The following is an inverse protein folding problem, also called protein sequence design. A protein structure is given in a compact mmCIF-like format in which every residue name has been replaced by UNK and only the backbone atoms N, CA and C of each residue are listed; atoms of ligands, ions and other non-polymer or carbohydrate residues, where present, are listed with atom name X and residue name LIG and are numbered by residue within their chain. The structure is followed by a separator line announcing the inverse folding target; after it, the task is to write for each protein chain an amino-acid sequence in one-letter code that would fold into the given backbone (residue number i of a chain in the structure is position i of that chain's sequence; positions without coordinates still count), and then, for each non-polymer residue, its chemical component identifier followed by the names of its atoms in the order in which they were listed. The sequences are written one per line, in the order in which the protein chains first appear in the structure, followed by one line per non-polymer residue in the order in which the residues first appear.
data_IF_006667153591
#
_entry.id   IF_006667153591
#
_cell.length_a   1.000
_cell.length_b   1.000
_cell.length_c   1.000
_cell.angle_alpha   90.00
_cell.angle_beta   90.00
_cell.angle_gamma   90.00
#
_symmetry.space_group_name_H-M   'P 1'
#
loop_
_entity.id
_entity.type
_entity.pdbx_description
1 polymer ?
#
# COMPACT_ATOMS: atom_id res chain seq x y z
N UNK A 1 53.21 7.46 -35.57
CA UNK A 1 54.73 7.70 -35.98
C UNK A 1 55.60 7.09 -34.88
N UNK A 2 54.27 6.54 -33.44
CA UNK A 2 55.47 5.95 -32.33
C UNK A 2 56.10 7.24 -31.28
N UNK A 3 55.86 8.37 -31.69
CA UNK A 3 55.96 9.55 -30.57
C UNK A 3 54.92 9.30 -29.67
N UNK A 4 54.70 8.83 -28.48
CA UNK A 4 53.30 9.05 -27.52
C UNK A 4 53.79 9.70 -26.50
N UNK A 5 53.60 11.25 -26.78
CA UNK A 5 53.69 11.92 -25.33
C UNK A 5 52.85 13.21 -25.68
N UNK A 6 51.73 13.51 -25.07
CA UNK A 6 50.87 14.84 -24.93
C UNK A 6 51.87 16.02 -25.04
N UNK A 7 52.96 16.38 -25.81
CA UNK A 7 53.74 17.71 -25.35
C UNK A 7 54.48 17.91 -27.05
N UNK A 8 54.23 16.76 -28.13
CA UNK A 8 54.79 16.78 -29.70
C UNK A 8 53.99 16.35 -30.34
N UNK A 9 52.56 15.55 -30.60
CA UNK A 9 51.80 15.30 -31.15
C UNK A 9 50.84 15.66 -30.88
N UNK A 10 49.95 16.28 -31.43
CA UNK A 10 48.24 17.11 -31.76
C UNK A 10 47.28 16.06 -32.27
N UNK A 11 47.41 14.49 -32.10
CA UNK A 11 46.34 13.40 -32.55
C UNK A 11 47.03 12.58 -32.29
N UNK A 12 46.87 12.22 -31.44
CA UNK A 12 48.05 11.29 -30.49
C UNK A 12 47.38 9.48 -31.00
N UNK A 13 46.03 9.29 -31.82
CA UNK A 13 45.58 8.25 -32.52
C UNK A 13 45.74 8.39 -33.90
N UNK A 14 46.39 9.73 -34.64
CA UNK A 14 46.40 9.39 -35.94
C UNK A 14 45.09 9.11 -36.94
N UNK A 15 43.89 9.92 -36.28
CA UNK A 15 42.56 9.80 -37.13
C UNK A 15 42.08 10.99 -37.89
N UNK A 16 43.33 11.64 -38.05
CA UNK A 16 43.19 13.45 -38.29
C UNK A 16 42.28 14.44 -37.63
N UNK A 17 41.37 14.06 -36.33
CA UNK A 17 40.97 14.91 -35.72
C UNK A 17 42.33 15.47 -34.68
N UNK A 18 42.20 16.66 -33.86
CA UNK A 18 42.95 16.85 -32.85
C UNK A 18 42.67 16.33 -31.63
N UNK A 19 43.41 16.48 -30.63
CA UNK A 19 43.45 15.90 -29.21
C UNK A 19 42.46 16.76 -28.90
N UNK A 20 42.47 18.52 -28.99
CA UNK A 20 41.85 19.11 -28.54
C UNK A 20 40.43 19.26 -28.97
N UNK A 21 39.93 18.74 -29.99
CA UNK A 21 38.91 18.46 -30.73
C UNK A 21 37.89 16.98 -30.64
N UNK A 22 39.03 16.56 -30.10
CA UNK A 22 38.94 14.76 -30.34
C UNK A 22 37.88 14.21 -28.99
N UNK A 23 37.19 13.55 -28.48
CA UNK A 23 36.33 13.07 -27.38
C UNK A 23 37.41 11.91 -26.73
N UNK A 24 37.83 11.52 -28.26
CA UNK A 24 38.97 10.05 -27.67
C UNK A 24 40.01 10.06 -28.10
N UNK A 25 40.90 10.92 -27.75
CA UNK A 25 42.34 11.19 -28.41
C UNK A 25 42.97 10.11 -28.20
N UNK A 26 42.85 8.98 -28.31
CA UNK A 26 43.72 7.76 -27.90
C UNK A 26 42.86 6.61 -28.84
N UNK A 27 41.58 6.77 -29.57
CA UNK A 27 40.75 5.78 -29.94
C UNK A 27 41.06 6.25 -31.32
N UNK A 28 41.60 5.90 -32.06
CA UNK A 28 41.31 6.74 -33.77
C UNK A 28 40.22 6.06 -34.88
N UNK A 29 38.94 5.06 -33.91
CA UNK A 29 37.71 4.63 -34.39
C UNK A 29 36.84 5.49 -34.17
N UNK A 30 37.39 6.30 -32.47
CA UNK A 30 35.79 7.30 -32.26
C UNK A 30 36.35 9.02 -32.14
N UNK A 31 35.68 10.04 -32.24
CA UNK A 31 36.25 11.18 -32.16
C UNK A 31 34.98 12.07 -31.74
N UNK A 32 33.91 11.12 -31.61
CA UNK A 32 33.01 12.45 -31.11
C UNK A 32 32.38 11.82 -30.15
N UNK A 33 31.68 12.34 -29.17
CA UNK A 33 30.81 11.76 -28.01
C UNK A 33 29.64 13.05 -28.14
N UNK A 34 28.84 12.45 -28.91
CA UNK A 34 27.22 13.34 -28.86
C UNK A 34 26.66 13.89 -27.30
N UNK A 35 26.48 12.88 -26.58
CA UNK A 35 25.38 13.20 -25.53
C UNK A 35 26.51 12.86 -24.22
N UNK A 36 27.54 12.56 -23.85
CA UNK A 36 28.69 12.64 -23.18
C UNK A 36 28.74 11.63 -22.00
N UNK A 37 28.50 10.12 -22.41
CA UNK A 37 27.87 9.47 -22.44
C UNK A 37 29.59 8.73 -21.64
N UNK A 38 30.24 9.19 -22.40
CA UNK A 38 31.65 8.06 -22.69
C UNK A 38 31.63 7.08 -23.82
N UNK A 39 30.68 6.69 -24.69
CA UNK A 39 30.94 5.99 -25.67
C UNK A 39 30.76 6.78 -27.01
N UNK A 40 31.58 6.82 -27.82
CA UNK A 40 31.41 7.35 -29.42
C UNK A 40 30.60 7.02 -30.17
N UNK A 41 29.97 8.27 -30.57
CA UNK A 41 29.18 7.91 -32.00
C UNK A 41 29.15 6.75 -32.82
N UNK A 42 30.86 6.53 -33.07
CA UNK A 42 30.81 5.09 -33.85
C UNK A 42 30.16 4.08 -33.75
N UNK A 43 30.56 3.71 -31.98
CA UNK A 43 30.21 2.54 -31.68
C UNK A 43 29.04 2.41 -30.35
N UNK A 44 28.46 3.86 -30.53
CA UNK A 44 26.81 3.98 -29.75
C UNK A 44 25.93 3.73 -30.65
N UNK A 45 24.91 3.07 -29.80
CA UNK A 45 23.96 2.43 -30.76
C UNK A 45 22.69 3.85 -31.06
N UNK A 46 22.47 4.40 -29.74
CA UNK A 46 21.94 5.88 -29.38
C UNK A 46 22.76 6.99 -29.13
N UNK A 47 23.82 7.28 -30.37
CA UNK A 47 24.41 8.41 -29.94
C UNK A 47 24.02 10.17 -29.25
N UNK A 48 22.27 9.91 -29.32
CA UNK A 48 21.98 11.41 -28.95
C UNK A 48 21.00 11.17 -27.58
N UNK A 49 21.33 10.15 -27.12
CA UNK A 49 20.76 9.61 -25.78
C UNK A 49 21.43 8.85 -24.54
N UNK A 50 22.58 9.52 -23.82
CA UNK A 50 23.12 9.18 -22.84
C UNK A 50 22.34 8.39 -21.75
N UNK A 51 21.64 7.65 -21.67
CA UNK A 51 20.66 6.82 -20.61
C UNK A 51 21.07 5.51 -21.53
N UNK A 52 21.46 5.30 -22.83
CA UNK A 52 21.42 3.95 -24.06
C UNK A 52 22.79 4.24 -24.50
N UNK A 53 23.77 2.89 -24.72
CA UNK A 53 24.73 2.77 -25.16
C UNK A 53 24.49 1.23 -26.11
N UNK A 54 23.61 0.57 -25.84
CA UNK A 54 23.75 -0.61 -26.84
C UNK A 54 22.41 -0.74 -27.16
N UNK A 55 22.44 -2.21 -28.26
CA UNK A 55 21.18 -2.48 -28.65
C UNK A 55 21.34 -3.56 -29.34
N UNK A 56 21.41 -4.87 -28.12
CA UNK A 56 21.88 -6.05 -28.52
C UNK A 56 21.34 -7.12 -29.82
N UNK A 57 20.01 -6.91 -29.44
CA UNK A 57 18.94 -7.79 -30.52
C UNK A 57 18.81 -6.62 -31.90
N UNK A 58 19.08 -5.43 -32.13
CA UNK A 58 19.02 -4.93 -32.96
C UNK A 58 17.47 -4.07 -33.47
N UNK A 59 16.45 -4.12 -32.67
CA UNK A 59 14.80 -3.92 -32.67
C UNK A 59 14.74 -2.50 -32.70
N UNK A 60 16.06 -1.79 -31.87
CA UNK A 60 15.69 -0.32 -32.20
C UNK A 60 15.46 0.24 -30.76
N UNK A 61 15.15 0.01 -29.40
CA UNK A 61 15.31 -0.05 -28.34
C UNK A 61 16.69 -0.14 -27.65
N UNK A 62 17.15 0.46 -26.53
CA UNK A 62 18.20 0.43 -26.16
C UNK A 62 18.41 -0.48 -24.99
N UNK A 63 19.43 -1.80 -24.27
CA UNK A 63 19.43 -2.46 -23.37
C UNK A 63 19.20 -1.95 -22.24
N UNK A 64 18.83 -0.71 -21.62
CA UNK A 64 18.67 -0.62 -20.61
C UNK A 64 16.98 0.13 -20.53
N UNK A 65 16.52 0.16 -21.41
CA UNK A 65 14.75 0.82 -21.70
C UNK A 65 14.54 -0.26 -22.08
N UNK A 66 14.84 -1.59 -22.86
CA UNK A 66 14.24 -2.84 -23.48
C UNK A 66 14.48 -3.77 -22.13
N UNK A 67 13.27 -4.40 -21.98
CA UNK A 67 13.09 -5.62 -20.71
C UNK A 67 13.33 -6.54 -21.46
N UNK A 68 13.17 -6.71 -22.84
CA UNK A 68 14.00 -8.62 -23.23
C UNK A 68 14.84 -7.86 -24.18
N UNK A 69 16.47 -7.57 -23.94
CA UNK A 69 17.63 -6.87 -24.71
C UNK A 69 18.05 -8.19 -25.24
N UNK A 70 17.57 -8.80 -25.72
CA UNK A 70 18.02 -10.57 -26.14
C UNK A 70 17.09 -10.87 -27.74
N UNK A 71 15.83 -10.31 -27.08
CA UNK A 71 14.55 -11.25 -28.27
C UNK A 71 14.07 -9.91 -28.64
N UNK A 72 14.81 -9.44 -30.11
CA UNK A 72 14.62 -8.04 -31.20
C UNK A 72 13.18 -8.37 -31.37
N UNK A 73 12.58 -9.20 -31.00
CA UNK A 73 10.51 -9.11 -31.60
C UNK A 73 9.83 -8.71 -30.40
N UNK A 74 10.05 -8.54 -29.17
CA UNK A 74 9.81 -8.13 -27.56
C UNK A 74 10.54 -7.02 -26.93
N UNK A 75 10.30 -5.49 -26.66
CA UNK A 75 10.67 -4.75 -25.50
C UNK A 75 9.94 -4.06 -24.72
N UNK A 76 8.36 -5.17 -24.57
CA UNK A 76 8.01 -4.15 -23.58
C UNK A 76 7.40 -5.64 -23.05
N UNK A 77 7.09 -5.72 -21.32
CA UNK A 77 6.33 -6.74 -20.48
C UNK A 77 5.45 -5.54 -19.64
N UNK A 78 3.54 -5.32 -19.78
CA UNK A 78 3.30 -4.37 -19.28
C UNK A 78 2.90 -4.93 -17.61
N UNK A 79 2.36 -5.69 -17.81
CA UNK A 79 1.96 -6.46 -16.78
C UNK A 79 3.19 -7.18 -15.88
N UNK A 80 4.18 -7.68 -16.58
CA UNK A 80 5.55 -7.84 -15.92
C UNK A 80 5.58 -9.57 -15.44
N UNK A 81 4.48 -10.44 -16.46
CA UNK A 81 4.62 -11.95 -16.64
C UNK A 81 5.54 -12.49 -17.07
N UNK A 82 6.45 -11.90 -17.85
CA UNK A 82 7.55 -12.45 -18.49
C UNK A 82 7.29 -13.17 -19.92
N UNK A 83 5.87 -12.52 -20.66
CA UNK A 83 5.82 -12.48 -21.69
C UNK A 83 5.86 -11.23 -22.90
N UNK A 84 6.57 -10.76 -23.40
CA UNK A 84 6.05 -9.79 -23.87
C UNK A 84 5.24 -9.33 -24.65
N UNK A 85 4.61 -7.88 -24.70
CA UNK A 85 3.46 -7.29 -25.38
C UNK A 85 3.29 -7.87 -26.62
N UNK A 86 4.05 -8.12 -27.57
CA UNK A 86 3.97 -8.45 -29.13
C UNK A 86 3.51 -9.55 -29.06
N UNK A 87 3.62 -10.55 -28.12
CA UNK A 87 3.51 -11.55 -27.94
C UNK A 87 1.81 -12.11 -27.03
N UNK A 88 1.97 -11.38 -26.13
CA UNK A 88 1.03 -12.10 -25.42
C UNK A 88 -0.55 -11.46 -26.13
N UNK A 89 -1.48 -12.08 -25.38
CA UNK A 89 -3.08 -11.48 -26.34
C UNK A 89 -3.82 -10.84 -25.20
N UNK A 90 -2.87 -10.68 -24.11
CA UNK A 90 -3.92 -9.62 -23.10
C UNK A 90 -2.68 -9.45 -22.47
N UNK A 91 -2.00 -8.11 -22.78
CA UNK A 91 -0.99 -7.50 -22.23
C UNK A 91 -0.96 -6.77 -21.24
N UNK A 92 -2.04 -6.35 -20.49
CA UNK A 92 -2.08 -5.98 -19.09
C UNK A 92 -2.50 -7.23 -17.97
N UNK A 93 -3.16 -8.23 -18.33
CA UNK A 93 -3.35 -9.27 -17.97
C UNK A 93 -5.26 -9.06 -17.18
N UNK A 94 -5.99 -8.18 -17.86
CA UNK A 94 -7.54 -8.10 -17.25
C UNK A 94 -8.51 -8.64 -18.06
N UNK A 95 -7.86 -9.59 -18.36
CA UNK A 95 -9.27 -10.55 -19.04
C UNK A 95 -9.56 -10.42 -20.06
N UNK A 96 -9.45 -8.82 -20.57
CA UNK A 96 -9.98 -8.63 -21.89
C UNK A 96 -8.63 -8.79 -23.18
N UNK A 97 -8.82 -9.63 -24.17
CA UNK A 97 -7.82 -9.61 -25.33
C UNK A 97 -7.57 -8.30 -25.61
N UNK A 98 -6.19 -8.10 -26.44
CA UNK A 98 -6.05 -7.19 -26.79
C UNK A 98 -6.98 -6.33 -28.30
N UNK A 99 -7.35 -7.86 -28.69
CA UNK A 99 -8.02 -7.11 -30.26
C UNK A 99 -9.27 -6.85 -29.66
N UNK A 100 -9.65 -6.77 -28.28
CA UNK A 100 -11.06 -6.65 -28.42
C UNK A 100 -11.14 -5.32 -27.01
N UNK A 101 -9.67 -5.12 -26.62
CA UNK A 101 -9.00 -4.01 -25.59
C UNK A 101 -9.00 -2.41 -26.25
N UNK A 102 -9.45 -1.30 -25.74
CA UNK A 102 -9.55 -0.39 -26.17
C UNK A 102 -8.12 0.80 -25.11
N UNK A 103 -7.54 -0.26 -24.02
CA UNK A 103 -6.58 0.81 -23.11
C UNK A 103 -5.32 0.20 -23.32
N UNK A 104 -5.08 -1.50 -24.43
CA UNK A 104 -3.74 -1.63 -24.35
C UNK A 104 -2.73 -1.24 -23.63
N UNK A 105 -2.68 -1.96 -22.14
CA UNK A 105 -1.19 -1.81 -21.25
C UNK A 105 -1.83 -0.94 -19.88
N UNK A 106 -3.18 -0.71 -19.60
CA UNK A 106 -3.56 0.32 -18.62
C UNK A 106 -4.93 -1.00 -18.04
N UNK A 107 -4.95 -1.30 -17.04
CA UNK A 107 -5.95 -2.01 -16.43
C UNK A 107 -6.86 -0.89 -15.68
N UNK A 108 -8.36 -0.28 -16.83
CA UNK A 108 -9.04 0.90 -16.23
C UNK A 108 -9.75 0.39 -14.94
N UNK A 109 -10.19 1.09 -14.19
CA UNK A 109 -10.42 0.70 -13.20
C UNK A 109 -11.14 1.90 -12.59
N UNK A 110 -11.98 1.68 -11.34
CA UNK A 110 -12.79 3.13 -10.82
C UNK A 110 -13.01 2.22 -9.24
N UNK A 111 -12.91 3.77 -9.00
CA UNK A 111 -13.09 3.91 -7.10
C UNK A 111 -14.37 4.53 -7.03
N UNK A 112 -15.99 4.00 -6.65
CA UNK A 112 -16.53 4.35 -5.98
C UNK A 112 -15.87 4.71 -4.58
N UNK A 113 -16.46 5.97 -3.96
CA UNK A 113 -16.48 6.19 -2.79
C UNK A 113 -17.64 6.80 -2.28
N UNK A 114 -18.06 6.02 -0.84
CA UNK A 114 -19.44 6.18 -0.24
C UNK A 114 -19.01 7.11 1.03
N UNK A 115 -19.56 8.69 0.70
CA UNK A 115 -19.02 8.93 1.65
C UNK A 115 -20.28 9.34 2.70
N UNK A 116 -20.81 9.77 2.36
CA UNK A 116 -22.82 10.23 3.65
C UNK A 116 -23.95 9.27 3.04
N UNK A 117 -24.49 8.89 4.07
CA UNK A 117 -25.66 8.66 4.05
C UNK A 117 -26.64 9.05 5.16
N UNK A 118 -28.23 9.61 4.72
CA UNK A 118 -28.90 10.42 5.01
C UNK A 118 -30.08 9.58 5.32
N UNK A 119 -30.70 9.04 6.35
CA UNK A 119 -32.24 8.26 6.14
C UNK A 119 -33.26 9.65 6.20
N UNK A 120 -34.49 9.60 5.49
CA UNK A 120 -35.16 10.81 5.71
C UNK A 120 -36.53 9.94 6.30
N UNK A 121 -37.07 8.79 6.11
CA UNK A 121 -37.77 8.24 7.24
C UNK A 121 -37.63 6.66 7.77
N UNK A 122 -37.99 6.31 8.86
CA UNK A 122 -37.91 5.07 9.57
C UNK A 122 -38.17 4.15 9.08
N UNK A 123 -37.24 3.71 8.50
CA UNK A 123 -37.18 1.48 7.76
C UNK A 123 -37.54 0.96 8.94
N UNK A 124 -37.54 1.04 10.37
CA UNK A 124 -38.28 -0.12 11.33
C UNK A 124 -39.31 0.76 11.89
N UNK A 125 -40.47 -0.31 11.95
CA UNK A 125 -41.91 0.17 12.55
C UNK A 125 -41.52 1.01 14.28
N UNK A 126 -40.28 0.46 14.81
CA UNK A 126 -40.21 0.87 16.34
C UNK A 126 -38.94 1.31 16.79
N UNK A 127 -37.71 2.29 15.79
CA UNK A 127 -36.81 2.07 15.63
C UNK A 127 -36.59 3.52 14.35
N UNK A 128 -35.66 4.46 15.75
CA UNK A 128 -35.74 6.26 14.62
C UNK A 128 -34.02 5.68 13.87
N UNK A 129 -33.56 4.67 14.04
CA UNK A 129 -32.33 3.88 13.35
C UNK A 129 -32.45 3.05 12.16
N UNK A 130 -31.81 2.93 10.89
CA UNK A 130 -31.58 1.76 10.13
C UNK A 130 -30.51 1.14 10.08
N UNK A 131 -30.45 0.21 9.40
CA UNK A 131 -28.75 -0.73 10.04
C UNK A 131 -28.59 -1.18 8.18
N UNK A 132 -27.67 -0.16 7.44
CA UNK A 132 -27.55 0.31 6.49
C UNK A 132 -26.61 -0.51 5.94
N UNK A 133 -26.81 -1.01 4.83
CA UNK A 133 -25.62 -1.79 3.75
C UNK A 133 -25.75 -1.48 1.74
N UNK A 134 -24.48 -0.95 1.37
CA UNK A 134 -24.44 -0.32 -0.06
C UNK A 134 -23.82 -0.94 -1.09
N UNK A 135 -24.98 -1.62 -1.78
CA UNK A 135 -24.47 -2.18 -2.96
C UNK A 135 -24.06 -1.52 -4.03
N UNK A 136 -23.18 -2.14 -5.61
CA UNK A 136 -23.18 -1.58 -6.65
C UNK A 136 -23.18 -2.47 -7.57
N UNK A 137 -23.43 -1.93 -8.80
CA UNK A 137 -23.18 -2.91 -10.00
C UNK A 137 -22.78 -2.50 -11.03
N UNK A 138 -22.13 -3.36 -11.92
CA UNK A 138 -22.02 -2.34 -13.43
C UNK A 138 -22.73 -3.44 -14.44
N UNK A 139 -22.98 -2.80 -15.61
CA UNK A 139 -24.41 -3.10 -16.41
C UNK A 139 -23.60 -4.47 -16.68
N UNK A 140 -24.98 -4.81 -16.81
CA UNK A 140 -24.74 -6.83 -17.15
C UNK A 140 -24.09 -7.53 -15.62
N UNK A 141 -23.96 -6.65 -14.88
CA UNK A 141 -23.18 -7.63 -13.47
C UNK A 141 -23.71 -8.04 -12.54
N UNK A 142 -23.43 -8.78 -11.42
CA UNK A 142 -24.15 -8.97 -10.36
C UNK A 142 -24.15 -8.09 -9.03
N UNK A 143 -24.70 -7.60 -8.86
CA UNK A 143 -25.36 -6.78 -7.47
C UNK A 143 -23.92 -7.44 -6.29
N UNK A 144 -22.32 -6.22 -6.35
CA UNK A 144 -21.55 -6.70 -4.98
C UNK A 144 -22.19 -5.56 -4.06
N UNK A 145 -22.61 -6.21 -2.89
CA UNK A 145 -22.77 -5.32 -1.66
C UNK A 145 -21.75 -5.10 -0.61
N UNK A 146 -21.73 -4.31 0.00
CA UNK A 146 -20.08 -4.13 0.65
C UNK A 146 -21.22 -4.47 2.38
N UNK A 147 -20.68 -5.60 2.73
CA UNK A 147 -21.39 -6.26 3.91
C UNK A 147 -20.39 -5.71 4.82
N UNK A 148 -19.79 -4.70 5.28
CA UNK A 148 -18.88 -4.84 6.54
C UNK A 148 -19.31 -6.14 7.68
N UNK A 149 -18.40 -5.99 8.94
CA UNK A 149 -19.01 -6.87 9.71
C UNK A 149 -20.19 -6.66 10.07
N UNK A 150 -21.01 -5.92 9.31
CA UNK A 150 -22.19 -5.11 10.14
C UNK A 150 -23.02 -4.21 8.96
N UNK A 151 -23.78 -4.13 9.22
CA UNK A 151 -24.56 -2.67 8.44
C UNK A 151 -24.08 -1.02 9.26
N UNK A 152 -24.31 -0.02 8.75
CA UNK A 152 -24.15 1.41 9.35
C UNK A 152 -24.92 1.53 9.82
N UNK A 153 -24.94 1.74 11.29
CA UNK A 153 -26.27 2.06 12.46
C UNK A 153 -26.24 3.80 11.97
N UNK A 154 -27.65 4.06 11.18
CA UNK A 154 -28.02 5.81 10.80
C UNK A 154 -29.05 5.70 11.27
N UNK A 155 -29.10 7.00 11.92
CA UNK A 155 -30.10 7.80 12.93
C UNK A 155 -31.09 8.48 11.86
N UNK A 156 -32.38 8.55 11.69
CA UNK A 156 -33.25 9.33 10.73
C UNK A 156 -33.28 10.95 10.51
N UNK A 157 -32.83 11.63 9.75
CA UNK A 157 -32.27 12.71 9.86
C UNK A 157 -30.93 13.09 9.98
N UNK A 158 -29.98 12.39 10.58
CA UNK A 158 -28.35 12.98 10.41
C UNK A 158 -27.67 12.24 9.28
N UNK A 159 -26.98 13.27 9.21
CA UNK A 159 -26.20 12.69 8.06
C UNK A 159 -25.01 11.71 8.56
N UNK A 160 -24.93 10.56 8.18
CA UNK A 160 -23.56 9.84 8.73
C UNK A 160 -22.80 9.82 7.59
N UNK A 161 -21.32 9.66 8.28
CA UNK A 161 -20.31 9.61 7.32
C UNK A 161 -20.17 7.81 7.00
N UNK A 162 -19.82 7.83 6.31
CA UNK A 162 -19.88 6.10 5.48
C UNK A 162 -18.31 5.90 5.59
N UNK A 163 -17.32 6.48 4.57
CA UNK A 163 -16.18 6.37 4.58
C UNK A 163 -15.69 5.18 3.47
N UNK A 164 -16.52 4.63 2.75
CA UNK A 164 -16.41 3.00 2.15
C UNK A 164 -15.87 3.60 1.01
N UNK A 165 -14.79 2.62 0.66
CA UNK A 165 -14.62 2.50 -0.94
C UNK A 165 -15.03 1.03 -1.89
N UNK A 166 -15.24 1.37 -2.96
CA UNK A 166 -15.52 -0.21 -3.74
C UNK A 166 -14.72 0.35 -4.92
N UNK A 167 -13.57 -0.66 -5.41
CA UNK A 167 -12.85 -0.87 -6.64
C UNK A 167 -13.61 -1.72 -7.18
N UNK A 168 -13.81 -1.35 -8.98
CA UNK A 168 -14.09 -1.83 -9.56
C UNK A 168 -13.36 -1.85 -10.77
N UNK A 169 -12.79 -3.10 -11.15
CA UNK A 169 -12.34 -3.04 -12.74
C UNK A 169 -13.29 -2.81 -14.24
N UNK A 170 -13.04 -2.40 -14.73
CA UNK A 170 -14.38 -1.96 -16.17
C UNK A 170 -13.75 -2.44 -16.95
N UNK A 171 -15.08 -2.96 -17.94
CA UNK A 171 -14.45 -3.06 -19.39
C UNK A 171 -13.88 -2.93 -20.28
N UNK A 172 -13.07 -2.86 -20.63
CA UNK A 172 -11.81 -2.15 -21.55
C UNK A 172 -12.15 -1.88 -23.01
N UNK A 173 -13.11 -2.93 -23.44
CA UNK A 173 -14.17 -2.78 -24.42
C UNK A 173 -15.25 -1.75 -24.63
N UNK A 174 -15.42 -0.71 -23.68
CA UNK A 174 -16.28 0.24 -23.42
C UNK A 174 -15.70 1.51 -23.05
N UNK A 175 -16.34 2.79 -23.27
CA UNK A 175 -16.06 4.06 -23.20
C UNK A 175 -17.00 4.26 -22.00
N UNK A 176 -18.02 3.61 -22.26
CA UNK A 176 -19.03 4.61 -20.96
C UNK A 176 -19.76 2.67 -19.97
N UNK A 177 -19.43 3.09 -18.77
CA UNK A 177 -19.83 2.21 -17.76
C UNK A 177 -20.97 2.85 -16.76
N UNK A 178 -22.12 1.95 -17.16
CA UNK A 178 -23.27 2.03 -16.30
C UNK A 178 -23.17 1.30 -15.21
N UNK A 179 -23.41 2.24 -13.59
CA UNK A 179 -23.28 2.40 -12.33
C UNK A 179 -24.23 2.27 -11.58
N UNK A 180 -24.76 1.10 -10.81
CA UNK A 180 -25.91 1.24 -10.44
C UNK A 180 -26.02 1.32 -9.04
N UNK A 181 -26.19 2.27 -8.16
CA UNK A 181 -26.02 2.14 -6.52
C UNK A 181 -27.52 1.96 -5.91
N UNK A 182 -27.49 1.11 -4.62
CA UNK A 182 -28.29 0.88 -4.01
C UNK A 182 -28.03 0.52 -2.65
N UNK A 183 -29.00 0.96 -1.95
CA UNK A 183 -28.95 0.87 -0.19
C UNK A 183 -29.72 -0.04 0.28
N UNK A 184 -29.52 -0.37 0.81
CA UNK A 184 -30.45 -1.16 2.00
C UNK A 184 -30.28 -1.78 3.08
N UNK A 185 -31.36 -1.87 4.29
CA UNK A 185 -31.68 -1.95 5.63
C UNK A 185 -31.59 -3.41 6.10
N UNK A 186 -30.76 -3.81 7.08
CA UNK A 186 -30.30 -5.02 7.16
C UNK A 186 -31.44 -5.50 8.30
N UNK A 187 -31.99 -6.74 7.70
CA UNK A 187 -33.04 -6.89 8.55
C UNK A 187 -33.21 -8.36 8.95
N UNK A 188 -33.64 -8.88 10.16
CA UNK A 188 -33.50 -10.46 10.15
C UNK A 188 -34.00 -11.47 9.32
N UNK A 189 -34.72 -11.17 8.27
CA UNK A 189 -35.93 -11.88 7.66
C UNK A 189 -35.71 -11.30 6.60
N UNK A 190 -36.30 -10.28 6.01
CA UNK A 190 -35.93 -9.74 4.36
C UNK A 190 -35.63 -8.73 4.69
N UNK A 191 -34.64 -7.62 3.95
CA UNK A 191 -33.97 -6.64 4.09
C UNK A 191 -34.77 -5.94 2.63
N UNK A 192 -34.91 -4.74 3.53
CA UNK A 192 -35.77 -3.77 2.37
C UNK A 192 -34.67 -2.74 1.73
N UNK A 193 -35.37 -2.62 0.84
CA UNK A 193 -34.27 -1.38 -0.09
C UNK A 193 -34.83 -0.39 0.16
N UNK A 194 -33.60 1.19 0.38
CA UNK A 194 -33.92 2.29 0.36
C UNK A 194 -34.23 2.93 -0.62
N UNK A 195 -35.05 4.08 -1.09
CA UNK A 195 -35.06 4.63 -1.93
C UNK A 195 -34.15 5.78 -2.21
N UNK A 196 -33.07 5.30 -3.01
CA UNK A 196 -32.21 6.91 -3.45
C UNK A 196 -32.24 7.54 -4.86
N UNK A 197 -33.63 7.56 -5.81
CA UNK A 197 -33.45 7.59 -6.83
C UNK A 197 -34.94 8.67 -7.13
N UNK A 198 -34.72 9.82 -7.70
CA UNK A 198 -35.92 11.33 -7.45
C UNK A 198 -37.53 10.63 -8.05
N UNK A 199 -37.06 9.85 -8.81
CA UNK A 199 -38.25 9.19 -9.78
C UNK A 199 -39.29 8.16 -8.66
N UNK A 200 -40.34 8.24 -8.97
CA UNK A 200 -41.50 7.42 -7.82
C UNK A 200 -41.17 6.02 -8.01
N UNK A 201 -41.01 5.12 -7.55
CA UNK A 201 -40.95 3.43 -8.01
C UNK A 201 -39.16 3.10 -8.25
N UNK A 202 -38.46 4.08 -8.70
CA UNK A 202 -37.67 3.73 -8.95
C UNK A 202 -36.35 3.59 -7.69
N UNK A 203 -35.55 3.01 -7.48
CA UNK A 203 -34.99 2.74 -5.87
C UNK A 203 -33.73 2.85 -5.82
N UNK A 204 -33.15 2.54 -7.13
CA UNK A 204 -31.63 2.49 -7.30
C UNK A 204 -31.12 3.62 -8.09
N UNK A 205 -30.14 4.57 -8.05
CA UNK A 205 -29.25 5.40 -8.64
C UNK A 205 -28.47 5.18 -9.65
N UNK A 206 -28.56 5.45 -11.15
CA UNK A 206 -27.78 5.09 -12.16
C UNK A 206 -26.94 6.34 -12.43
N UNK A 207 -25.50 6.01 -12.73
CA UNK A 207 -24.24 7.00 -13.18
C UNK A 207 -23.79 6.64 -14.36
N UNK A 208 -23.70 7.31 -15.07
CA UNK A 208 -22.77 6.93 -16.27
C UNK A 208 -21.04 7.38 -16.15
N UNK A 209 -20.37 6.28 -16.17
CA UNK A 209 -18.73 6.93 -16.42
C UNK A 209 -18.07 7.09 -17.54
N UNK A 210 -17.07 7.73 -17.76
CA UNK A 210 -16.76 7.76 -19.34
C UNK A 210 -15.11 7.65 -19.16
N UNK A 211 -14.95 6.21 -19.26
CA UNK A 211 -13.23 5.80 -19.19
C UNK A 211 -12.18 7.04 -19.84
N UNK A 212 -12.55 7.55 -21.08
CA UNK A 212 -12.09 8.05 -22.29
C UNK A 212 -11.64 9.70 -21.43
N UNK A 213 -12.46 9.78 -20.55
CA UNK A 213 -12.40 11.72 -19.91
C UNK A 213 -11.58 11.03 -18.50
N UNK A 214 -10.31 11.26 -18.52
CA UNK A 214 -9.22 11.57 -17.77
C UNK A 214 -9.46 12.32 -16.84
N UNK A 215 -10.12 12.80 -16.29
CA UNK A 215 -10.37 14.55 -15.35
C UNK A 215 -11.17 14.34 -14.53
N UNK A 216 -11.66 13.24 -14.20
CA UNK A 216 -13.04 13.45 -13.75
C UNK A 216 -13.61 12.85 -11.86
N UNK A 217 -12.79 13.44 -11.16
CA UNK A 217 -13.23 12.84 -9.64
C UNK A 217 -14.66 13.47 -9.73
N UNK A 218 -16.03 12.74 -10.06
CA UNK A 218 -17.12 12.99 -10.43
C UNK A 218 -17.64 13.15 -8.71
N UNK A 219 -18.58 14.08 -8.30
CA UNK A 219 -19.02 13.82 -7.05
C UNK A 219 -20.87 14.05 -7.19
N UNK A 220 -21.45 12.95 -6.91
CA UNK A 220 -22.82 12.90 -6.76
C UNK A 220 -23.83 13.06 -5.45
N UNK A 221 -24.81 13.51 -5.97
CA UNK A 221 -25.98 13.42 -4.53
C UNK A 221 -26.87 12.78 -5.37
N UNK A 222 -27.09 11.38 -5.00
CA UNK A 222 -28.56 10.06 -5.03
C UNK A 222 -29.48 10.74 -4.16
N UNK A 223 -30.72 11.22 -4.60
CA UNK A 223 -31.56 11.56 -3.71
C UNK A 223 -33.14 10.62 -3.60
N UNK A 224 -33.37 10.21 -2.83
CA UNK A 224 -35.22 9.90 -2.78
C UNK A 224 -35.99 10.39 -3.18
N UNK A 225 -37.07 9.90 -3.86
CA UNK A 225 -38.07 10.57 -4.06
C UNK A 225 -39.33 11.29 -3.09
N UNK A 226 -38.50 10.54 -1.71
CA UNK A 226 -39.46 10.90 -0.46
C UNK A 226 -40.93 10.08 -0.19
N UNK A 227 -40.85 8.98 -1.01
CA UNK A 227 -42.41 8.08 -1.09
C UNK A 227 -41.73 6.72 -0.27
N UNK A 228 -42.27 6.76 0.69
CA UNK A 228 -41.72 5.41 1.40
C UNK A 228 -40.44 5.19 2.31
N UNK A 229 -39.82 3.94 2.27
CA UNK A 229 -38.06 4.47 2.53
C UNK A 229 -37.17 4.93 2.24
N UNK A 230 -36.79 5.98 2.05
CA UNK A 230 -36.11 7.50 1.39
C UNK A 230 -35.00 7.75 2.12
N UNK A 231 -33.76 7.91 1.42
CA UNK A 231 -32.47 8.56 1.86
C UNK A 231 -31.77 9.27 0.67
N UNK A 232 -30.80 10.01 1.30
CA UNK A 232 -29.81 10.70 0.16
C UNK A 232 -28.60 9.85 0.45
N UNK A 233 -27.71 9.32 -0.28
CA UNK A 233 -26.20 9.24 -0.71
C UNK A 233 -25.76 9.91 -1.69
N UNK A 234 -24.25 10.68 -0.74
CA UNK A 234 -23.81 10.93 -1.19
C UNK A 234 -22.22 10.12 -1.46
N UNK A 235 -21.74 10.44 -2.51
CA UNK A 235 -20.86 9.50 -3.44
C UNK A 235 -20.00 10.30 -4.59
N UNK A 236 -18.72 10.25 -4.74
CA UNK A 236 -18.23 9.91 -5.55
C UNK A 236 -17.55 8.99 -6.22
N UNK A 237 -16.85 9.19 -8.03
CA UNK A 237 -16.21 8.41 -8.62
C UNK A 237 -14.71 9.07 -9.06
N UNK A 238 -13.80 7.95 -8.49
CA UNK A 238 -12.54 8.68 -9.57
C UNK A 238 -11.97 7.25 -10.07
N UNK A 239 -11.11 7.66 -11.36
CA UNK A 239 -10.71 6.60 -12.38
C UNK A 239 -9.06 6.27 -11.40
N UNK A 240 -9.20 4.73 -11.35
CA UNK A 240 -8.28 3.36 -10.16
C UNK A 240 -6.81 3.45 -11.38
N UNK A 241 -6.01 4.05 -11.35
CA UNK A 241 -4.56 3.35 -11.95
C UNK A 241 -4.43 2.46 -11.08
N UNK A 242 -4.36 1.13 -11.57
CA UNK A 242 -4.18 0.26 -10.74
C UNK A 242 -2.49 -0.35 -10.66
N UNK A 243 -2.17 -0.02 -11.31
CA UNK A 243 -0.48 -0.23 -11.64
C UNK A 243 0.35 1.15 -11.61
N UNK A 244 -0.08 2.24 -11.45
CA UNK A 244 0.16 3.65 -11.19
C UNK A 244 1.05 3.67 -10.01
N UNK A 245 2.56 4.02 -9.67
CA UNK A 245 3.17 4.36 -9.12
C UNK A 245 2.45 5.17 -8.00
N UNK A 246 1.75 4.89 -6.31
CA UNK A 246 0.92 5.55 -5.61
C UNK A 246 2.16 6.12 -4.55
N UNK A 247 2.94 7.50 -4.58
CA UNK A 247 3.59 8.02 -3.56
C UNK A 247 2.97 8.38 -2.65
N UNK A 248 3.28 7.64 -0.64
CA UNK A 248 3.16 7.95 0.27
C UNK A 248 3.94 9.07 1.23
N UNK A 249 3.60 9.99 1.35
CA UNK A 249 4.46 10.89 2.29
C UNK A 249 4.34 10.95 3.61
N UNK A 250 5.42 10.33 4.39
CA UNK A 250 5.31 10.03 5.62
C UNK A 250 6.16 11.72 6.48
N UNK A 251 5.88 12.20 7.20
CA UNK A 251 7.03 12.82 8.61
C UNK A 251 6.84 12.44 9.84
N UNK A 252 7.60 12.44 10.51
CA UNK A 252 7.75 12.37 12.21
C UNK A 252 8.83 12.94 12.67
N UNK A 253 9.11 13.32 13.89
CA UNK A 253 10.23 13.35 14.79
C UNK A 253 10.71 12.64 15.37
N UNK A 254 12.45 12.47 15.39
CA UNK A 254 12.86 11.46 16.12
C UNK A 254 14.22 12.76 16.58
N UNK A 255 14.87 12.25 18.22
CA UNK A 255 15.46 13.15 18.81
C UNK A 255 15.30 14.87 18.62
N UNK A 256 13.81 15.24 18.34
CA UNK A 256 13.60 16.90 18.26
C UNK A 256 13.82 16.96 16.71
N UNK A 257 14.51 16.21 16.19
CA UNK A 257 14.50 16.37 14.79
C UNK A 257 13.37 15.97 13.49
N UNK A 258 13.17 16.94 12.42
CA UNK A 258 11.89 16.54 11.49
C UNK A 258 12.85 15.68 10.77
N UNK A 259 11.87 14.70 10.81
CA UNK A 259 12.57 13.66 9.16
C UNK A 259 11.10 13.47 8.40
N UNK A 260 11.64 12.84 7.22
CA UNK A 260 10.40 12.68 6.42
C UNK A 260 11.07 11.60 5.17
N UNK A 261 10.16 10.83 4.86
CA UNK A 261 10.36 9.18 3.71
C UNK A 261 9.07 9.70 2.77
N UNK A 262 9.58 8.95 1.72
CA UNK A 262 8.35 8.92 0.45
C UNK A 262 8.82 7.14 0.42
N UNK A 263 7.20 6.75 0.24
CA UNK A 263 7.49 5.52 0.05
C UNK A 263 6.44 5.33 -1.02
N UNK A 264 6.76 4.63 -2.44
CA UNK A 264 6.13 4.48 -3.36
C UNK A 264 5.67 2.75 -3.37
N UNK A 265 4.47 2.76 -3.80
CA UNK A 265 3.62 1.65 -4.20
C UNK A 265 2.58 1.61 -4.88
N UNK A 266 2.26 0.48 -5.76
CA UNK A 266 1.20 0.51 -6.21
C UNK A 266 -0.37 0.52 -5.78
N UNK A 267 -1.20 0.68 -6.26
CA UNK A 267 -2.77 0.81 -5.52
C UNK A 267 -3.19 -1.23 -5.90
N UNK A 268 -2.43 -1.92 -6.88
CA UNK A 268 -2.72 -3.13 -6.84
C UNK A 268 -1.98 -4.11 -5.96
N UNK A 269 -0.51 -3.67 -5.33
CA UNK A 269 0.16 -3.79 -4.34
C UNK A 269 -0.92 -3.97 -2.79
N UNK A 270 -1.35 -2.43 -2.85
CA UNK A 270 -2.45 -2.47 -1.85
C UNK A 270 -3.68 -3.41 -1.92
N UNK A 271 -4.35 -3.30 -2.16
CA UNK A 271 -5.40 -4.15 -2.81
C UNK A 271 -4.91 -6.13 -2.54
N UNK A 272 -3.91 -6.54 -3.41
CA UNK A 272 -3.71 -7.68 -2.93
C UNK A 272 -3.64 -8.46 -1.51
N UNK A 273 -2.84 -7.23 -0.19
CA UNK A 273 -3.32 -7.72 0.93
C UNK A 273 -4.66 -7.30 1.44
N UNK A 274 -5.40 -6.12 0.73
CA UNK A 274 -6.41 -5.94 0.94
C UNK A 274 -7.83 -7.03 1.04
N UNK A 275 -7.62 -7.88 -0.16
CA UNK A 275 -8.23 -8.63 -0.13
C UNK A 275 -7.70 -10.29 0.00
N UNK A 276 -6.99 -10.56 1.28
CA UNK A 276 -6.45 -11.46 1.69
C UNK A 276 -7.59 -11.51 2.98
N UNK A 277 -7.58 -13.03 4.04
CA UNK A 277 -8.70 -12.99 4.96
C UNK A 277 -7.79 -12.23 5.82
N UNK A 278 -8.66 -11.47 6.82
CA UNK A 278 -8.22 -10.70 8.04
C UNK A 278 -9.08 -11.18 9.22
N UNK A 279 -9.79 -12.42 8.77
CA UNK A 279 -10.53 -12.75 10.27
C UNK A 279 -9.14 -13.78 10.97
N UNK A 280 -9.58 -13.25 12.57
CA UNK A 280 -9.34 -14.39 13.30
C UNK A 280 -10.17 -15.22 14.23
N UNK A 281 -9.84 -16.85 14.02
CA UNK A 281 -10.71 -17.60 14.15
C UNK A 281 -10.29 -17.84 15.95
N UNK A 282 -11.42 -17.48 16.98
CA UNK A 282 -11.53 -17.46 18.44
C UNK A 282 -11.93 -18.94 18.50
N UNK A 283 -12.56 -19.53 17.24
CA UNK A 283 -13.80 -20.87 17.94
C UNK A 283 -13.47 -21.51 18.30
N UNK A 284 -11.84 -21.97 18.67
CA UNK A 284 -11.14 -22.93 19.47
C UNK A 284 -10.19 -22.47 20.41
N UNK A 285 -10.27 -21.07 20.54
CA UNK A 285 -9.05 -20.43 21.66
C UNK A 285 -9.30 -20.42 22.47
N UNK A 286 -8.71 -20.48 23.63
CA UNK A 286 -8.97 -20.75 25.24
C UNK A 286 -7.57 -19.50 25.61
N UNK A 287 -6.86 -19.18 25.07
CA UNK A 287 -5.29 -18.47 25.58
C UNK A 287 -5.37 -17.44 24.19
N UNK A 288 -4.65 -16.40 24.83
CA UNK A 288 -3.34 -15.53 23.82
C UNK A 288 -2.69 -16.61 23.03
N UNK A 289 -2.25 -17.88 23.41
CA UNK A 289 -1.20 -18.27 22.74
C UNK A 289 -1.59 -19.00 21.77
N UNK A 290 -2.91 -19.48 22.18
CA UNK A 290 -3.73 -19.93 20.89
C UNK A 290 -4.23 -19.35 19.66
N UNK A 291 -4.16 -18.06 19.80
CA UNK A 291 -4.45 -17.03 18.53
C UNK A 291 -3.36 -16.38 18.42
N UNK A 292 -2.03 -15.97 18.47
CA UNK A 292 -1.01 -15.38 18.18
C UNK A 292 -0.34 -15.49 17.37
N UNK A 293 -0.70 -17.16 16.85
CA UNK A 293 0.34 -17.15 15.35
C UNK A 293 -0.63 -16.67 14.31
N UNK A 294 -1.75 -16.06 14.30
CA UNK A 294 -2.75 -15.51 13.94
C UNK A 294 -2.30 -14.28 13.24
N UNK A 295 -2.06 -13.65 14.39
CA UNK A 295 -1.92 -12.42 14.06
C UNK A 295 -0.55 -12.06 14.13
N UNK A 296 0.44 -12.29 13.87
CA UNK A 296 1.89 -13.03 13.60
C UNK A 296 1.96 -12.96 12.67
N UNK A 297 1.39 -13.66 11.71
CA UNK A 297 1.07 -14.03 10.41
C UNK A 297 0.18 -12.94 9.65
N UNK A 298 0.00 -11.63 10.19
CA UNK A 298 0.16 -10.60 9.24
C UNK A 298 1.46 -9.75 8.89
N UNK A 299 2.76 -10.15 9.80
CA UNK A 299 4.02 -9.31 9.97
C UNK A 299 4.40 -10.51 8.14
N UNK A 300 4.86 -9.05 7.62
CA UNK A 300 5.55 -9.29 5.86
C UNK A 300 6.51 -8.65 5.88
N UNK A 301 7.66 -9.58 6.47
CA UNK A 301 9.57 -9.25 6.47
C UNK A 301 9.91 -8.74 5.11
N UNK A 302 8.86 -10.27 4.20
CA UNK A 302 9.72 -10.31 2.85
C UNK A 302 8.94 -9.25 1.35
N UNK A 303 8.05 -8.30 1.87
CA UNK A 303 7.44 -7.71 1.12
C UNK A 303 8.32 -6.80 0.47
N UNK A 304 8.85 -6.44 -0.99
CA UNK A 304 9.65 -5.21 -1.66
C UNK A 304 9.33 -4.07 -0.98
N UNK A 305 8.03 -3.87 -0.79
CA UNK A 305 7.78 -2.32 -0.65
C UNK A 305 8.07 -2.11 1.30
N UNK A 306 8.45 -3.22 1.95
CA UNK A 306 8.27 -3.05 2.99
C UNK A 306 10.12 -3.50 3.80
N UNK A 307 10.69 -3.76 2.52
CA UNK A 307 12.01 -3.91 2.40
C UNK A 307 12.41 -2.59 1.99
N UNK A 308 11.91 -2.02 1.24
CA UNK A 308 12.59 -0.68 0.75
C UNK A 308 12.21 0.16 1.83
N UNK A 309 11.24 0.52 2.42
CA UNK A 309 11.13 1.28 3.54
C UNK A 309 12.22 1.33 4.50
N UNK A 310 12.40 -0.07 4.88
CA UNK A 310 13.11 -0.38 6.00
C UNK A 310 14.76 -0.02 5.79
N UNK A 311 15.06 -0.41 4.87
CA UNK A 311 16.85 0.43 3.96
C UNK A 311 16.51 1.51 3.93
N UNK A 312 15.43 2.54 3.60
CA UNK A 312 15.40 3.94 3.44
C UNK A 312 15.59 4.30 5.06
N UNK A 313 14.63 3.80 5.78
CA UNK A 313 14.76 4.32 7.34
C UNK A 313 16.02 3.74 7.75
N UNK A 314 16.53 3.06 7.68
CA UNK A 314 17.90 2.76 8.18
C UNK A 314 19.37 3.64 7.64
N UNK A 315 19.01 3.87 6.01
CA UNK A 315 19.98 4.71 5.69
C UNK A 315 19.77 6.45 6.23
N UNK A 316 18.92 6.95 6.37
CA UNK A 316 18.35 7.66 7.04
C UNK A 316 19.04 8.10 8.41
N UNK A 317 18.77 6.90 9.22
CA UNK A 317 19.48 7.08 10.58
C UNK A 317 21.09 7.41 10.69
N UNK A 318 21.55 6.54 9.72
CA UNK A 318 22.68 6.39 9.17
C UNK A 318 23.25 7.15 9.14
N UNK A 319 22.78 8.65 7.97
CA UNK A 319 23.15 9.52 7.56
C UNK A 319 23.46 10.41 8.67
N UNK A 320 22.59 10.67 9.65
CA UNK A 320 22.52 11.18 10.58
C UNK A 320 23.05 10.91 12.05
N UNK A 321 23.76 10.04 11.65
CA UNK A 321 24.90 9.90 12.27
C UNK A 321 24.52 8.61 13.90
N UNK A 322 23.32 8.19 13.59
CA UNK A 322 22.45 7.15 14.27
C UNK A 322 22.98 5.82 13.74
N UNK A 323 23.85 5.11 14.40
CA UNK A 323 24.83 3.79 13.90
C UNK A 323 24.49 2.54 14.34
N UNK A 324 24.67 2.85 15.58
CA UNK A 324 24.17 1.65 16.43
C UNK A 324 23.11 0.85 15.75
N UNK A 325 22.75 -0.37 16.57
CA UNK A 325 21.19 -1.43 16.45
C UNK A 325 19.94 -0.72 17.19
N UNK A 326 20.50 -0.58 18.29
CA UNK A 326 19.47 0.06 19.19
C UNK A 326 19.35 1.88 18.40
N UNK A 327 19.96 2.42 18.23
CA UNK A 327 19.97 3.78 17.28
C UNK A 327 18.63 3.44 15.95
N UNK A 328 19.36 2.34 15.11
CA UNK A 328 18.55 2.49 14.22
C UNK A 328 17.19 1.72 14.91
N UNK A 329 17.11 0.93 15.39
CA UNK A 329 15.97 -0.03 15.79
C UNK A 329 14.33 1.03 16.63
N UNK A 330 15.40 2.61 17.10
CA UNK A 330 14.54 3.31 17.73
C UNK A 330 13.91 4.45 16.50
N UNK A 331 14.46 4.77 15.46
CA UNK A 331 14.40 5.62 14.26
C UNK A 331 13.14 4.61 14.13
N UNK A 332 12.98 3.45 13.28
CA UNK A 332 12.03 2.92 13.12
C UNK A 332 10.54 2.63 14.05
N UNK A 333 11.15 2.28 15.49
CA UNK A 333 10.28 2.77 16.18
C UNK A 333 9.45 4.04 16.20
N UNK A 334 10.71 5.28 16.10
CA UNK A 334 9.88 6.55 16.17
C UNK A 334 9.15 6.90 14.89
N UNK A 335 9.31 5.99 13.61
CA UNK A 335 8.32 6.17 12.68
C UNK A 335 7.42 5.30 13.04
N UNK A 336 6.80 4.54 13.24
CA UNK A 336 6.12 3.58 13.65
C UNK A 336 4.87 4.47 14.43
N UNK A 337 5.51 4.20 15.50
CA UNK A 337 4.78 5.16 16.95
C UNK A 337 4.27 6.59 16.60
N UNK A 338 4.31 6.96 15.42
CA UNK A 338 3.91 8.42 14.91
C UNK A 338 2.75 8.25 13.50
N UNK A 339 2.93 6.93 13.30
CA UNK A 339 1.32 6.70 12.36
C UNK A 339 0.42 7.23 13.08
N UNK A 340 -1.22 7.72 12.56
CA UNK A 340 -2.59 7.37 13.27
C UNK A 340 -2.81 6.74 13.99
N UNK A 341 -2.92 6.67 15.05
CA UNK A 341 -3.83 5.79 16.06
C UNK A 341 -5.00 5.52 15.60
N UNK A 342 -5.98 4.26 14.70
CA UNK A 342 -7.28 4.62 15.09
C UNK A 342 -7.84 3.41 14.62
N UNK A 343 -8.94 2.85 15.90
CA UNK A 343 -9.34 1.54 15.51
C UNK A 343 -10.22 1.10 14.72
N UNK A 344 -10.14 -0.43 14.21
CA UNK A 344 -10.38 -0.95 13.45
C UNK A 344 -12.24 -0.36 12.88
N UNK A 345 -12.68 -0.44 13.95
CA UNK A 345 -14.29 -0.09 13.66
C UNK A 345 -14.60 1.08 13.11
N UNK A 346 -13.31 2.31 13.43
CA UNK A 346 -13.55 3.71 12.52
C UNK A 346 -13.13 3.70 11.62
N UNK A 347 -12.32 2.55 11.06
CA UNK A 347 -11.95 2.58 9.47
C UNK A 347 -11.85 1.66 8.67
N UNK A 348 -12.63 0.57 9.06
CA UNK A 348 -12.65 -0.67 8.44
C UNK A 348 -14.42 -1.33 8.65
N UNK A 349 -15.29 -0.70 9.63
CA UNK A 349 -16.20 -1.02 10.19
C UNK A 349 -15.90 -2.44 10.81
N UNK A 350 -15.50 -3.25 10.97
CA UNK A 350 -14.90 -4.22 11.74
C UNK A 350 -14.61 -4.06 13.46
N UNK A 351 -14.80 -5.04 13.92
CA UNK A 351 -14.29 -5.22 15.62
C UNK A 351 -13.48 -5.34 15.32
N UNK A 352 -12.74 -5.94 14.69
CA UNK A 352 -11.39 -6.94 14.42
C UNK A 352 -11.12 -7.18 13.20
N UNK A 353 -9.87 -6.19 12.72
CA UNK A 353 -9.84 -6.33 11.16
C UNK A 353 -8.00 -5.80 11.17
N UNK A 354 -6.57 -7.01 11.36
CA UNK A 354 -5.63 -7.06 11.45
C UNK A 354 -5.41 -6.81 10.21
N UNK A 355 -4.33 -5.36 10.00
CA UNK A 355 -3.87 -5.18 8.55
C UNK A 355 -2.36 -5.67 8.38
N UNK A 356 -2.00 -5.59 7.37
CA UNK A 356 -0.84 -6.08 6.69
C UNK A 356 -0.04 -5.00 7.16
N UNK A 357 1.24 -4.60 7.06
CA UNK A 357 2.18 -3.54 6.96
C UNK A 357 2.12 -2.87 5.70
N UNK A 358 1.78 -2.88 4.61
CA UNK A 358 1.62 -2.41 3.21
C UNK A 358 -0.11 -1.83 3.19
N UNK A 359 -0.57 -2.17 4.05
CA UNK A 359 -1.90 -1.57 4.13
C UNK A 359 -2.31 -0.33 5.14
N UNK A 360 -1.35 -0.75 6.22
CA UNK A 360 -1.43 0.09 6.93
C UNK A 360 -0.54 1.39 6.70
N UNK A 361 0.34 1.25 6.17
CA UNK A 361 1.04 1.99 5.85
C UNK A 361 0.59 3.02 4.51
N UNK A 362 -0.03 2.48 3.79
CA UNK A 362 -1.42 2.95 2.33
C UNK A 362 -2.29 3.93 3.44
N UNK A 363 -2.86 3.02 4.13
CA UNK A 363 -4.34 3.73 5.16
C UNK A 363 -3.55 4.77 6.24
N UNK A 364 -2.65 4.88 6.04
CA UNK A 364 -1.84 5.74 7.07
C UNK A 364 -2.55 5.96 8.33
N UNK A 365 -2.98 4.56 8.72
CA UNK A 365 -3.22 4.43 10.08
C UNK A 365 -3.89 3.64 10.56
N UNK A 366 -3.41 2.72 11.63
CA UNK A 366 -3.69 1.41 12.62
C UNK A 366 -3.62 1.42 13.66
N UNK A 367 -4.21 0.01 14.47
CA UNK A 367 -3.94 -0.05 16.33
C UNK A 367 -2.80 -0.81 16.40
N UNK A 368 -3.16 -1.62 17.43
CA UNK A 368 -2.00 -1.98 18.50
C UNK A 368 -1.60 -2.96 17.51
N UNK A 369 -1.84 -4.36 16.84
CA UNK A 369 -1.85 -5.23 15.85
C UNK A 369 -1.15 -5.08 15.16
N UNK A 370 -1.50 -3.53 14.22
CA UNK A 370 -1.45 -3.42 12.80
C UNK A 370 0.06 -2.78 13.09
N UNK A 371 0.09 -1.76 13.99
CA UNK A 371 1.71 -0.98 14.50
C UNK A 371 2.60 -1.98 15.05
N UNK A 372 2.61 -3.34 15.28
CA UNK A 372 3.23 -4.13 15.70
C UNK A 372 3.66 -5.40 14.57
N UNK A 373 2.39 -5.45 14.14
CA UNK A 373 2.64 -5.88 12.26
C UNK A 373 3.93 -5.72 11.52
N UNK A 374 3.52 -4.12 11.12
CA UNK A 374 4.62 -3.05 10.60
C UNK A 374 5.74 -2.84 11.12
N UNK A 375 6.14 -2.51 12.86
CA UNK A 375 7.22 -2.51 13.36
C UNK A 375 8.40 -3.72 12.87
N UNK A 376 7.43 -5.12 13.52
CA UNK A 376 7.93 -6.21 13.28
C UNK A 376 8.74 -6.47 11.74
N UNK A 377 7.80 -6.33 10.79
CA UNK A 377 8.19 -6.49 9.80
C UNK A 377 9.43 -5.34 9.08
N UNK A 378 9.71 -4.39 9.76
CA UNK A 378 10.53 -3.35 9.44
C UNK A 378 11.75 -3.84 9.44
N UNK A 379 11.48 -4.52 10.93
CA UNK A 379 13.24 -4.47 11.59
C UNK A 379 13.70 -6.24 10.86
N UNK A 380 12.63 -7.07 11.19
CA UNK A 380 13.48 -8.40 10.21
C UNK A 380 13.76 -8.31 9.13
N UNK A 381 12.58 -7.38 8.39
CA UNK A 381 13.52 -7.49 7.25
C UNK A 381 15.30 -6.97 6.83
N UNK A 382 15.45 -6.11 8.12
CA UNK A 382 16.69 -5.41 8.35
C UNK A 382 17.61 -6.40 8.97
N UNK A 383 17.22 -7.45 9.29
CA UNK A 383 17.95 -8.43 9.84
C UNK A 383 17.78 -8.56 10.91
N UNK A 384 16.81 -8.23 12.26
CA UNK A 384 16.81 -8.23 13.59
C UNK A 384 15.70 -9.14 13.78
N UNK A 385 16.04 -9.74 15.03
CA UNK A 385 15.19 -10.93 15.42
C UNK A 385 14.23 -10.15 16.07
N UNK A 386 12.69 -10.06 16.27
CA UNK A 386 11.70 -9.20 16.36
C UNK A 386 10.30 -10.45 16.39
N UNK A 387 9.49 -10.60 17.24
CA UNK A 387 8.17 -11.23 18.20
C UNK A 387 7.37 -10.33 18.29
N UNK A 388 5.99 -10.69 18.50
CA UNK A 388 4.52 -10.45 18.49
C UNK A 388 4.46 -10.83 20.03
N UNK A 389 4.02 -10.05 20.97
CA UNK A 389 3.43 -10.50 22.44
C UNK A 389 1.55 -10.01 22.01
N UNK A 390 1.33 -10.58 22.90
CA UNK A 390 -0.30 -10.36 22.73
C UNK A 390 -0.36 -10.44 24.89
N UNK A 391 -1.14 -9.32 25.02
CA UNK A 391 -1.83 -9.67 26.62
C UNK A 391 -3.17 -8.70 27.00
N UNK A 392 -3.08 -8.86 28.19
CA UNK A 392 -4.31 -8.14 28.67
C UNK A 392 -3.49 -6.86 29.81
N UNK A 393 -4.15 -5.62 29.29
CA UNK A 393 -3.34 -4.55 30.15
C UNK A 393 -3.84 -3.77 30.74
N UNK A 394 -3.63 -2.88 31.50
CA UNK A 394 -4.13 -1.59 32.28
C UNK A 394 -3.01 -0.72 32.58
N UNK A 395 -3.56 0.99 32.38
CA UNK A 395 -2.75 1.70 32.08
C UNK A 395 -2.94 2.35 33.45
N UNK A 396 -3.66 2.68 34.39
CA UNK A 396 -3.57 2.16 35.74
C UNK A 396 -4.20 1.69 36.78
N UNK A 397 -4.10 1.41 38.02
CA UNK A 397 -4.72 0.12 38.66
C UNK A 397 -6.38 0.19 39.27
N UNK A 398 -7.04 1.43 38.46
CA UNK A 398 -8.56 1.58 38.47
C UNK A 398 -9.07 0.93 37.12
N UNK A 399 -8.20 0.97 36.39
CA UNK A 399 -8.94 0.69 34.72
C UNK A 399 -9.21 -0.25 34.38
N UNK A 400 -10.01 -0.85 34.20
CA UNK A 400 -10.83 -2.30 33.00
C UNK A 400 -9.72 -2.72 32.42
N UNK A 401 -9.55 -4.07 32.41
CA UNK A 401 -8.09 -4.90 30.95
C UNK A 401 -9.04 -4.47 29.89
N UNK A 402 -7.61 -4.27 29.05
CA UNK A 402 -7.58 -4.12 27.51
C UNK A 402 -7.12 -5.15 27.14
N UNK A 403 -7.38 -5.88 25.99
CA UNK A 403 -6.31 -6.25 25.25
C UNK A 403 -5.55 -5.97 23.99
N UNK A 404 -4.23 -5.82 24.00
CA UNK A 404 -2.92 -5.82 24.34
C UNK A 404 -2.02 -6.45 22.76
N UNK A 405 -1.98 -5.75 21.82
CA UNK A 405 -0.54 -6.32 20.95
C UNK A 405 0.33 -5.18 20.98
N UNK A 406 1.71 -5.84 21.51
CA UNK A 406 3.14 -4.97 21.26
C UNK A 406 3.89 -5.88 20.51
N UNK A 407 5.09 -5.38 19.71
CA UNK A 407 6.51 -6.18 19.49
C UNK A 407 7.42 -5.96 20.05
N UNK A 408 8.39 -7.13 20.68
CA UNK A 408 9.43 -6.81 21.02
C UNK A 408 10.65 -7.14 20.17
N UNK A 409 12.11 -6.73 20.73
CA UNK A 409 12.75 -6.82 18.96
C UNK A 409 14.23 -7.17 20.22
N UNK A 410 15.38 -8.35 19.61
CA UNK A 410 16.37 -8.38 20.28
C UNK A 410 17.66 -7.71 20.25
N UNK A 411 18.05 -7.42 21.46
CA UNK A 411 19.41 -6.05 21.13
C UNK A 411 20.12 -6.62 22.43
N UNK A 412 21.37 -6.55 22.05
CA UNK A 412 22.40 -6.24 22.56
C UNK A 412 23.25 -5.39 23.30
N UNK A 413 23.30 -5.87 24.60
CA UNK A 413 23.63 -4.77 25.78
C UNK A 413 22.51 -3.80 26.14
N UNK A 414 21.84 -3.90 26.14
CA UNK A 414 20.56 -3.13 26.52
C UNK A 414 19.76 -3.55 27.82
N UNK A 415 19.00 -2.84 28.57
CA UNK A 415 18.33 -3.14 29.90
C UNK A 415 16.92 -2.80 29.48
N UNK A 416 15.90 -3.59 30.50
CA UNK A 416 14.52 -3.12 30.51
C UNK A 416 13.55 -3.93 30.71
N UNK A 417 12.29 -3.67 30.43
CA UNK A 417 11.64 -4.72 30.14
C UNK A 417 11.88 -6.14 29.39
N UNK A 418 11.72 -7.15 29.29
CA UNK A 418 12.35 -7.86 28.48
C UNK A 418 11.61 -8.99 28.74
N UNK A 419 11.69 -10.69 27.76
CA UNK A 419 11.48 -11.52 27.81
C UNK A 419 13.02 -12.42 27.16
N UNK A 420 12.96 -13.70 27.79
CA UNK A 420 13.80 -14.77 26.91
C UNK A 420 12.83 -15.00 25.90
N UNK A 421 13.75 -15.47 24.61
CA UNK A 421 13.59 -16.01 23.21
C UNK A 421 13.24 -17.46 23.61
N UNK A 422 12.45 -18.08 22.66
CA UNK A 422 12.35 -19.22 22.97
C UNK A 422 13.06 -20.39 21.55
N UNK A 423 12.69 -21.70 21.94
CA UNK A 423 13.30 -22.28 20.83
C UNK A 423 14.97 -22.52 20.87
N UNK A 424 15.29 -22.38 19.52
CA UNK A 424 16.38 -21.82 18.62
C UNK A 424 17.03 -20.56 19.17
N UNK A 425 16.60 -19.84 19.67
CA UNK A 425 16.37 -18.10 20.20
C UNK A 425 16.33 -18.25 21.23
N UNK A 426 17.06 -19.60 22.41
CA UNK A 426 16.49 -19.27 23.76
C UNK A 426 17.40 -18.67 24.26
N UNK A 427 18.76 -17.59 23.66
CA UNK A 427 19.94 -17.10 24.53
C UNK A 427 19.53 -15.79 23.98
N UNK A 428 18.75 -15.04 22.74
CA UNK A 428 18.43 -13.98 22.57
C UNK A 428 17.75 -13.23 23.55
N UNK A 429 17.55 -11.58 23.85
CA UNK A 429 16.78 -11.33 24.73
C UNK A 429 15.86 -10.10 24.24
N UNK A 430 14.39 -10.20 23.98
CA UNK A 430 13.50 -9.45 23.70
C UNK A 430 13.15 -8.15 24.64
N UNK A 431 12.94 -7.21 24.22
CA UNK A 431 12.92 -6.04 24.50
C UNK A 431 11.54 -5.26 24.34
N UNK A 432 10.83 -4.79 25.31
CA UNK A 432 9.39 -4.28 24.65
C UNK A 432 9.67 -3.58 23.93
N UNK A 433 8.62 -2.92 22.72
CA UNK A 433 8.24 -1.76 22.08
C UNK A 433 6.67 -1.31 22.05
N UNK A 434 6.75 -0.08 22.43
CA UNK A 434 5.16 0.41 22.60
C UNK A 434 5.14 1.32 20.96
N UNK A 435 4.80 -0.14 20.28
CA UNK A 435 4.50 0.84 18.58
C UNK A 435 3.18 1.77 18.35
N UNK A 436 2.41 1.43 19.02
CA UNK A 436 1.16 2.63 19.15
C UNK A 436 1.07 4.17 19.47
N UNK A 437 2.47 4.71 20.02
CA UNK A 437 3.12 5.81 20.60
C UNK A 437 4.75 6.35 20.58
N UNK A 438 4.68 7.30 20.33
CA UNK A 438 6.35 7.78 20.17
C UNK A 438 6.28 9.35 20.74
N UNK A 439 7.29 9.74 21.62
CA UNK A 439 7.54 11.17 21.95
C UNK A 439 7.27 11.26 23.40
N UNK A 440 6.82 10.31 24.38
CA UNK A 440 6.50 10.78 25.81
C UNK A 440 7.65 10.21 25.88
N UNK A 441 7.46 10.43 27.70
CA UNK A 441 9.02 10.05 28.37
C UNK A 441 8.99 8.56 29.07
N UNK A 442 8.24 7.74 28.48
CA UNK A 442 7.79 6.14 28.47
C UNK A 442 8.27 5.31 27.08
N UNK A 443 8.12 6.06 25.94
CA UNK A 443 8.48 5.86 24.41
C UNK A 443 10.01 5.51 24.39
N UNK A 444 10.79 4.27 24.72
CA UNK A 444 11.66 3.53 24.18
C UNK A 444 11.69 2.46 24.28
N UNK A 445 12.83 1.39 24.17
CA UNK A 445 12.76 0.01 23.70
C UNK A 445 13.27 -0.22 25.13
N UNK A 446 12.18 -1.09 26.04
CA UNK A 446 12.72 -1.53 27.01
C UNK A 446 11.76 -0.90 27.81
N UNK A 447 11.10 0.22 27.44
CA UNK A 447 10.30 0.40 28.66
C UNK A 447 8.81 -0.13 29.06
N UNK A 448 8.11 -0.36 29.53
CA UNK A 448 7.06 -0.67 29.77
C UNK A 448 5.69 0.40 30.23
N UNK A 449 4.97 0.70 29.38
CA UNK A 449 3.96 1.89 29.96
C UNK A 449 2.64 1.33 31.12
N UNK A 450 2.74 -0.09 30.83
CA UNK A 450 1.19 -0.38 31.65
C UNK A 450 2.00 -0.81 33.21
N UNK A 451 0.57 -0.52 33.80
CA UNK A 451 0.66 -0.80 35.00
C UNK A 451 0.73 -1.93 35.58
N UNK A 452 0.00 -2.28 34.97
CA UNK A 452 -0.35 -4.35 35.03
C UNK A 452 -0.45 -4.88 33.47
N UNK A 453 0.28 -5.99 33.32
CA UNK A 453 0.13 -7.15 32.61
C UNK A 453 -0.15 -8.34 33.27
N UNK A 454 -0.95 -9.14 32.62
CA UNK A 454 -1.49 -10.25 32.40
C UNK A 454 -1.72 -10.84 30.91
N UNK A 455 -1.86 -12.52 31.45
CA UNK A 455 -2.05 -13.50 30.09
C UNK A 455 -1.43 -13.21 28.96
N UNK A 456 -0.04 -12.90 28.69
CA UNK A 456 1.05 -12.74 28.10
C UNK A 456 1.03 -13.99 27.41
N UNK A 457 1.32 -13.79 25.72
CA UNK A 457 1.67 -15.00 25.32
C UNK A 457 2.95 -14.06 24.62
N UNK A 458 3.97 -14.83 23.42
CA UNK A 458 5.00 -14.61 22.93
C UNK A 458 4.62 -15.61 21.54
N UNK A 459 5.37 -14.72 20.31
CA UNK A 459 5.23 -15.49 19.35
C UNK A 459 6.31 -15.48 18.50
N UNK A 460 7.60 -15.77 18.28
CA UNK A 460 8.97 -15.22 17.27
C UNK A 460 8.06 -15.37 15.72
N UNK A 461 8.44 -14.43 15.40
CA UNK A 461 8.44 -13.81 13.92
C UNK A 461 9.41 -14.70 12.72
N UNK A 462 9.39 -15.67 11.75
CA UNK A 462 10.28 -15.69 11.39
C UNK A 462 10.36 -15.20 9.79
N UNK A 463 11.95 -14.58 9.06
CA UNK A 463 11.64 -15.16 7.64
C UNK A 463 11.15 -15.59 6.99
#
# INVERSE_FOLDING_TARGET
DGCHDGMEDNDDDNDNVSDELDAFPLDGTEWQDTDDDGVGDNSDAFPEDASEQYDTDGDGWGDNSDVFPRDGSEWSDVDGDGWGDNADPDDDNDGVADENDLHLGQDIGLVIQFERFTLFDAVDWFSNTGDMYFCYSVYNQSDVCLHGNGAFTVTVGESTFIGVNASINLDEGLHHHWIELSVHDQDPLVDDTVDIHPDEGVLRSTVVYNSVDEEQNLSFVANGSGDGDAGSLEFSLAPLDYLGLTRIDYAWTFDGAYQSIQIDTTYADYLMYRNMNHAIDWTYASTNADIIPQYAAFSTPDDPTIKTTAEQLRSNAIAQGYTSDLDILRFVYAFVGQIQYAYDIDTTNFSEYPKYPLEMLYDRSGDCEDSSALYISLVESLGYDAGLMLGSVKANEDDEWGGHAWPVVAVENHSGWSITGLGEKNNLTFYFVESTAYGDDWSDIGINPWHEIKDEAFFDVEE
#
